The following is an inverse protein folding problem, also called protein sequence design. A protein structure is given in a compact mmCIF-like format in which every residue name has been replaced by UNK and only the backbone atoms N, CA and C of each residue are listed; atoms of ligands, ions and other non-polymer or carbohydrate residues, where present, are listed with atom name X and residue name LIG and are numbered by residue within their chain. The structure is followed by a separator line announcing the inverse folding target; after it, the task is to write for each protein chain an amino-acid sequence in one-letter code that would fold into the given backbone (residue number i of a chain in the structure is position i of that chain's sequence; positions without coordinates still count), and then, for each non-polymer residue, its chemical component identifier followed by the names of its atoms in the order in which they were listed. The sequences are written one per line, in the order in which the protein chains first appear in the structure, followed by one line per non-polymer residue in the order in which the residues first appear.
data_IF_849028197124
#
_entry.id   IF_849028197124
#
_cell.length_a   1.000
_cell.length_b   1.000
_cell.length_c   1.000
_cell.angle_alpha   90.00
_cell.angle_beta   90.00
_cell.angle_gamma   90.00
#
_symmetry.space_group_name_H-M   'P 1'
#
loop_
_entity.id
_entity.type
_entity.pdbx_description
1 polymer ?
#
# COMPACT_ATOMS: atom_id res chain seq x y z
N UNK A 1 -15.86 -18.05 0.25
CA UNK A 1 -15.29 -18.43 -0.55
C UNK A 1 -15.15 -17.51 -1.85
N UNK A 2 -14.22 -16.91 -2.23
CA UNK A 2 -14.20 -16.15 -3.70
C UNK A 2 -14.28 -14.37 -2.97
N UNK A 3 -14.38 -13.67 -3.98
CA UNK A 3 -14.67 -12.38 -4.11
C UNK A 3 -15.70 -12.46 -3.62
N UNK A 4 -16.54 -11.60 -2.83
CA UNK A 4 -17.36 -11.02 -2.73
C UNK A 4 -17.73 -9.61 -1.69
N UNK A 5 -18.33 -8.90 -2.45
CA UNK A 5 -18.45 -7.47 -1.30
C UNK A 5 -18.84 -7.27 -0.04
N UNK A 6 -18.02 -7.15 0.63
CA UNK A 6 -17.72 -6.55 1.76
C UNK A 6 -18.72 -6.14 2.69
N UNK A 7 -19.20 -5.14 2.04
CA UNK A 7 -20.59 -4.24 2.40
C UNK A 7 -21.51 -5.01 2.22
N UNK A 8 -21.62 -6.10 1.74
CA UNK A 8 -22.98 -7.12 2.12
C UNK A 8 -23.24 -7.96 2.78
N UNK A 9 -21.95 -8.24 3.71
CA UNK A 9 -21.81 -8.58 5.03
C UNK A 9 -22.33 -7.72 6.38
N UNK A 10 -21.55 -6.46 5.84
CA UNK A 10 -22.06 -5.57 7.18
C UNK A 10 -23.06 -5.02 7.04
N UNK A 11 -23.70 -5.14 6.02
CA UNK A 11 -25.47 -5.34 6.37
C UNK A 11 -26.30 -5.78 6.54
N UNK A 12 -25.94 -7.17 6.63
CA UNK A 12 -26.33 -8.29 7.44
C UNK A 12 -26.19 -8.50 8.71
N UNK A 13 -25.03 -8.39 8.84
CA UNK A 13 -24.70 -8.38 10.56
C UNK A 13 -25.38 -7.68 11.69
N UNK A 14 -25.54 -6.15 11.22
CA UNK A 14 -26.34 -4.96 11.89
C UNK A 14 -27.51 -5.68 12.36
N UNK A 15 -28.49 -5.77 11.86
CA UNK A 15 -29.71 -6.48 12.80
C UNK A 15 -29.80 -7.38 13.48
N UNK A 16 -28.93 -8.46 13.37
CA UNK A 16 -28.32 -9.50 14.88
C UNK A 16 -27.55 -8.85 15.88
N UNK A 17 -27.09 -7.35 15.90
CA UNK A 17 -27.01 -6.56 16.37
C UNK A 17 -25.25 -7.24 17.05
N UNK A 18 -24.13 -7.95 15.87
CA UNK A 18 -23.45 -8.43 16.21
C UNK A 18 -21.89 -7.30 15.72
N UNK A 19 -20.67 -7.59 16.67
CA UNK A 19 -20.23 -6.62 16.25
C UNK A 19 -19.44 -7.36 15.37
N UNK A 20 -18.14 -6.89 14.93
CA UNK A 20 -16.74 -7.18 13.52
C UNK A 20 -15.58 -6.56 14.98
N UNK A 21 -15.10 -7.58 15.52
CA UNK A 21 -14.23 -7.23 16.03
C UNK A 21 -12.56 -7.20 15.73
N UNK A 22 -12.92 -7.99 14.32
CA UNK A 22 -11.44 -7.73 13.27
C UNK A 22 -12.14 -7.95 11.83
N UNK A 23 -11.30 -7.61 10.68
CA UNK A 23 -11.88 -8.18 9.73
C UNK A 23 -10.35 -8.48 8.67
N UNK A 24 -10.28 -9.86 8.24
CA UNK A 24 -9.26 -10.49 7.83
C UNK A 24 -9.53 -10.68 6.07
N UNK A 25 -8.45 -10.19 5.16
CA UNK A 25 -8.49 -10.89 3.79
C UNK A 25 -7.94 -11.80 3.82
N UNK A 26 -7.82 -13.05 3.07
CA UNK A 26 -6.75 -14.42 2.68
C UNK A 26 -6.40 -13.97 1.25
N UNK A 27 -5.27 -14.09 0.86
CA UNK A 27 -4.77 -13.80 -0.43
C UNK A 27 -4.03 -15.10 -0.93
N UNK A 28 -4.14 -15.99 -1.86
CA UNK A 28 -3.36 -17.02 -2.84
C UNK A 28 -2.14 -15.93 -3.00
N UNK A 29 -0.91 -16.04 -2.42
CA UNK A 29 0.19 -15.20 -3.43
C UNK A 29 0.82 -15.88 -4.54
N UNK A 30 0.29 -17.02 -4.72
CA UNK A 30 0.37 -17.42 -6.26
C UNK A 30 -0.13 -17.01 -7.34
N UNK A 31 -1.11 -16.39 -6.96
CA UNK A 31 -2.43 -16.20 -8.27
C UNK A 31 -2.85 -14.41 -8.07
N UNK A 32 -2.01 -14.10 -6.64
CA UNK A 32 -2.38 -12.74 -6.87
C UNK A 32 -1.67 -11.97 -7.80
N UNK A 33 -1.20 -12.11 -8.64
CA UNK A 33 0.30 -10.90 -9.70
C UNK A 33 -1.22 -11.30 -10.97
N UNK A 34 -1.76 -12.57 -11.02
CA UNK A 34 -2.84 -12.22 -12.40
C UNK A 34 -3.87 -11.90 -11.90
N UNK A 35 -4.45 -12.24 -10.81
CA UNK A 35 -5.95 -11.35 -10.44
C UNK A 35 -5.88 -9.95 -10.16
N UNK A 36 -4.64 -8.98 -9.36
CA UNK A 36 -3.93 -7.91 -9.51
C UNK A 36 -4.14 -6.99 -10.72
N UNK A 37 -3.66 -7.99 -11.34
CA UNK A 37 -3.58 -7.04 -13.23
C UNK A 37 -4.75 -6.99 -13.49
N UNK A 38 -5.64 -8.26 -13.28
CA UNK A 38 -7.17 -8.53 -14.53
C UNK A 38 -8.30 -7.93 -13.35
N UNK A 39 -8.53 -7.53 -12.21
CA UNK A 39 -9.11 -7.60 -11.31
C UNK A 39 -8.89 -6.88 -9.87
N UNK A 40 -7.90 -5.65 -10.29
CA UNK A 40 -7.72 -4.48 -9.57
C UNK A 40 -8.38 -4.13 -8.36
N UNK A 41 -10.00 -3.43 -9.13
CA UNK A 41 -10.91 -2.55 -8.68
C UNK A 41 -11.21 -3.49 -7.66
N UNK A 42 -11.72 -4.81 -8.17
CA UNK A 42 -12.75 -5.35 -7.08
C UNK A 42 -11.70 -6.39 -6.02
N UNK A 43 -10.45 -6.54 -6.21
CA UNK A 43 -9.55 -6.95 -4.91
C UNK A 43 -9.45 -5.66 -3.88
N UNK A 44 -9.19 -4.55 -4.48
CA UNK A 44 -9.16 -3.03 -3.61
C UNK A 44 -9.92 -2.88 -2.74
N UNK A 45 -11.19 -3.15 -3.41
CA UNK A 45 -12.25 -3.08 -2.34
C UNK A 45 -12.67 -4.07 -0.93
N UNK A 46 -12.44 -5.08 -1.33
CA UNK A 46 -11.67 -6.09 -0.15
C UNK A 46 -10.32 -5.92 0.20
N UNK A 47 -9.94 -4.45 0.51
CA UNK A 47 -8.47 -4.51 1.13
C UNK A 47 -9.04 -2.93 1.26
N UNK A 48 -9.87 -2.30 1.27
CA UNK A 48 -9.54 -1.03 1.72
C UNK A 48 -10.04 -0.85 2.89
N UNK A 49 -11.18 -1.54 3.53
CA UNK A 49 -11.66 -1.42 4.79
C UNK A 49 -11.34 -2.73 5.68
N UNK A 50 -10.39 -3.49 5.52
CA UNK A 50 -10.09 -4.52 6.49
C UNK A 50 -8.42 -4.12 7.42
N UNK A 51 -8.71 -5.01 8.79
CA UNK A 51 -7.23 -4.91 9.66
C UNK A 51 -6.06 -5.84 9.09
N UNK A 52 -6.42 -6.40 8.61
CA UNK A 52 -5.69 -7.40 8.05
C UNK A 52 -5.94 -8.29 6.72
N UNK A 53 -3.97 -8.64 6.17
CA UNK A 53 -4.62 -9.12 4.91
C UNK A 53 -3.05 -10.30 5.36
N UNK A 54 -3.50 -11.71 4.94
CA UNK A 54 -2.82 -12.55 4.97
C UNK A 54 -2.55 -13.41 3.50
N UNK A 55 -1.07 -13.21 3.02
CA UNK A 55 -0.76 -13.47 1.81
C UNK A 55 -0.78 -14.95 2.26
N UNK A 56 -1.19 -16.33 1.80
CA UNK A 56 -0.84 -17.63 1.81
C UNK A 56 0.06 -18.10 0.73
N UNK A 57 0.59 -19.09 1.10
CA UNK A 57 1.95 -20.05 -0.41
C UNK A 57 2.45 -19.33 -0.90
N UNK A 58 2.85 -18.16 0.30
CA UNK A 58 4.47 -17.45 -0.36
C UNK A 58 5.28 -18.34 -0.81
N UNK A 59 6.12 -17.95 -1.63
CA UNK A 59 7.68 -18.36 -1.69
C UNK A 59 8.82 -17.49 -1.62
N UNK A 60 10.39 -17.93 -1.71
CA UNK A 60 11.19 -17.00 -1.61
C UNK A 60 11.06 -16.63 -3.47
N UNK A 61 10.68 -17.36 -4.20
CA UNK A 61 11.16 -16.35 -5.31
C UNK A 61 9.61 -15.33 -5.76
N UNK A 62 9.27 -15.10 -5.00
CA UNK A 62 7.99 -14.30 -5.32
C UNK A 62 8.53 -12.99 -4.69
N UNK A 63 7.70 -11.54 -5.72
CA UNK A 63 8.34 -10.23 -5.02
C UNK A 63 6.99 -9.91 -3.91
N UNK A 64 7.23 -9.99 -2.76
CA UNK A 64 6.79 -9.84 -1.36
C UNK A 64 6.26 -8.58 -1.45
N UNK A 65 7.43 -7.85 -1.33
CA UNK A 65 7.34 -6.32 -1.56
C UNK A 65 7.13 -5.56 -2.58
N UNK A 66 6.82 -6.08 -3.46
CA UNK A 66 5.39 -5.30 -4.31
C UNK A 66 3.90 -5.87 -4.01
N UNK A 67 3.91 -7.04 -3.41
CA UNK A 67 2.54 -7.19 -2.99
C UNK A 67 1.86 -6.22 -1.34
N UNK A 68 3.07 -6.26 -0.75
CA UNK A 68 3.18 -5.45 0.60
C UNK A 68 2.22 -3.86 0.41
N UNK A 69 3.51 -3.17 -0.91
CA UNK A 69 3.67 -2.34 -1.41
C UNK A 69 1.99 -1.80 -1.90
N UNK A 70 1.47 -2.53 -2.59
CA UNK A 70 0.27 -2.69 -3.65
C UNK A 70 -0.95 -2.86 -2.33
N UNK A 71 -0.90 -3.44 -1.35
CA UNK A 71 -1.85 -3.62 -0.43
C UNK A 71 -1.59 -2.17 0.77
N UNK A 72 -0.52 -1.63 1.14
CA UNK A 72 -0.48 -0.64 1.99
C UNK A 72 -0.96 0.51 0.95
N UNK A 73 -1.01 1.03 0.12
CA UNK A 73 -1.18 2.10 -1.50
C UNK A 73 -2.69 2.03 -1.02
N UNK A 74 -3.40 0.70 -1.02
CA UNK A 74 -4.77 0.83 -0.01
C UNK A 74 -5.38 1.56 0.89
N UNK A 75 -4.56 0.59 1.51
CA UNK A 75 -5.08 0.67 3.13
C UNK A 75 -3.42 0.98 4.16
N UNK A 76 -3.18 2.02 4.19
CA UNK A 76 -1.83 2.27 4.75
C UNK A 76 -1.78 2.04 6.52
N UNK A 77 -2.66 1.25 7.07
CA UNK A 77 -3.07 0.89 7.91
C UNK A 77 -3.17 -0.49 8.39
N UNK A 78 -3.21 -1.48 7.02
CA UNK A 78 -3.05 -2.31 7.06
C UNK A 78 -2.56 -3.58 7.56
N UNK A 79 -2.69 -4.64 8.49
CA UNK A 79 -1.66 -5.00 8.92
C UNK A 79 -1.16 -6.43 7.52
N UNK A 80 0.00 -6.72 7.34
CA UNK A 80 0.08 -7.53 6.26
C UNK A 80 1.28 -9.06 7.12
N UNK A 81 0.70 -10.00 6.77
CA UNK A 81 1.30 -11.54 6.89
C UNK A 81 1.94 -12.08 5.83
N UNK A 82 2.58 -12.39 5.81
CA UNK A 82 3.06 -13.79 4.19
C UNK A 82 3.71 -14.56 5.49
N UNK A 83 2.97 -16.20 4.63
CA UNK A 83 2.83 -17.28 5.54
C UNK A 83 3.29 -18.52 4.19
N UNK A 84 3.75 -18.70 4.39
CA UNK A 84 4.50 -20.48 3.31
C UNK A 84 3.31 -21.02 3.03
N UNK A 85 3.20 -22.30 1.98
CA UNK A 85 2.54 -23.20 2.05
C UNK A 85 2.04 -24.08 3.28
N UNK A 86 2.97 -24.21 4.88
CA UNK A 86 3.34 -24.74 5.62
C UNK A 86 2.49 -23.82 6.67
N UNK A 87 1.86 -22.62 6.26
CA UNK A 87 1.16 -22.07 7.73
C UNK A 87 2.48 -20.77 8.33
N UNK A 88 3.73 -21.12 7.66
CA UNK A 88 5.02 -20.53 8.58
C UNK A 88 5.47 -19.17 7.92
N UNK A 89 5.32 -18.26 8.75
CA UNK A 89 5.24 -16.70 8.70
C UNK A 89 6.94 -16.76 8.15
N UNK A 90 6.46 -15.61 7.31
CA UNK A 90 8.08 -15.62 6.55
C UNK A 90 8.55 -13.68 6.87
N UNK A 91 9.87 -13.80 6.54
CA UNK A 91 9.96 -12.43 6.55
C UNK A 91 10.04 -11.83 5.30
N UNK A 92 10.28 -10.68 4.89
CA UNK A 92 10.19 -10.08 3.80
C UNK A 92 11.20 -9.28 3.99
N UNK A 93 13.01 -9.05 3.20
CA UNK A 93 13.72 -8.18 3.07
C UNK A 93 13.07 -7.36 1.88
N UNK A 94 12.66 -6.32 2.48
CA UNK A 94 12.28 -5.13 1.50
C UNK A 94 13.12 -4.63 0.53
N UNK A 95 13.50 -4.95 -0.66
CA UNK A 95 14.71 -4.18 -1.60
C UNK A 95 13.51 -2.73 -1.87
N UNK A 96 13.92 -1.90 -1.49
CA UNK A 96 13.88 -0.56 -1.87
C UNK A 96 14.65 -0.77 -3.48
N UNK A 97 13.60 -0.08 -4.62
CA UNK A 97 14.56 0.45 -6.02
C UNK A 97 15.60 1.43 -5.87
N UNK A 98 15.64 2.40 -4.92
CA UNK A 98 16.86 3.21 -4.48
C UNK A 98 17.87 2.80 -3.59
N UNK A 99 18.58 3.16 -3.32
CA UNK A 99 19.78 3.18 -1.96
C UNK A 99 19.48 4.35 -1.19
N UNK A 100 18.85 3.81 0.06
CA UNK A 100 18.43 4.68 1.37
C UNK A 100 19.82 4.93 1.68
N UNK A 101 20.94 3.99 1.84
CA UNK A 101 22.42 4.75 2.33
C UNK A 101 22.99 5.62 1.80
N UNK A 102 22.78 6.19 0.63
CA UNK A 102 22.81 7.20 -0.03
C UNK A 102 23.03 8.43 0.31
N UNK A 103 24.00 9.51 0.65
CA UNK A 103 23.95 10.81 0.70
C UNK A 103 22.77 11.47 0.27
N UNK A 104 22.91 11.40 -1.13
CA UNK A 104 21.62 11.65 -1.41
C UNK A 104 21.39 10.64 -2.48
N UNK A 105 19.46 10.58 -1.99
CA UNK A 105 18.87 9.33 -1.96
C UNK A 105 17.72 10.10 -3.31
N UNK A 106 18.21 9.04 -4.51
CA UNK A 106 17.58 9.88 -6.10
C UNK A 106 16.06 8.88 -6.15
N UNK A 107 15.37 9.54 -6.42
CA UNK A 107 13.87 8.50 -6.57
C UNK A 107 13.38 9.17 -7.98
N UNK A 108 13.33 8.13 -8.70
CA UNK A 108 12.68 7.95 -10.16
C UNK A 108 11.53 8.70 -10.07
N UNK A 109 10.85 8.62 -11.16
CA UNK A 109 9.26 8.90 -11.31
C UNK A 109 8.31 7.80 -11.07
N UNK A 110 9.15 6.34 -11.48
CA UNK A 110 7.84 5.75 -11.15
C UNK A 110 7.83 5.07 -10.10
N UNK A 111 9.17 5.48 -8.65
CA UNK A 111 9.14 4.69 -7.65
C UNK A 111 8.80 5.70 -6.75
N UNK A 112 8.57 7.04 -6.86
CA UNK A 112 8.18 8.11 -5.65
C UNK A 112 6.86 7.38 -5.07
N UNK A 113 5.89 6.96 -5.45
CA UNK A 113 4.79 6.26 -4.47
C UNK A 113 5.64 5.09 -3.44
N UNK A 114 6.35 4.47 -4.16
CA UNK A 114 7.24 3.80 -2.98
C UNK A 114 7.93 4.55 -1.90
N UNK A 115 8.82 5.59 -2.49
CA UNK A 115 9.58 6.59 -1.32
C UNK A 115 8.46 6.84 -0.48
N UNK A 116 7.53 7.72 -1.25
CA UNK A 116 6.52 8.27 -0.16
C UNK A 116 5.92 7.54 0.96
N UNK A 117 5.39 6.02 0.49
CA UNK A 117 5.23 5.43 1.57
C UNK A 117 5.97 4.89 2.74
N UNK A 118 7.34 4.42 2.11
CA UNK A 118 8.28 3.80 2.73
C UNK A 118 8.95 5.00 4.16
N UNK A 119 9.22 6.43 3.50
CA UNK A 119 9.38 7.78 4.59
C UNK A 119 8.11 7.97 5.43
N UNK A 120 6.87 7.42 5.03
CA UNK A 120 5.84 7.65 5.86
C UNK A 120 5.72 6.43 7.25
N UNK A 121 5.96 5.36 6.65
CA UNK A 121 6.49 4.31 7.51
C UNK A 121 7.39 3.96 8.64
N UNK A 122 8.97 4.87 7.82
CA UNK A 122 10.18 4.57 8.51
C UNK A 122 10.86 5.72 8.36
N UNK A 123 10.17 7.31 9.14
CA UNK A 123 10.56 8.73 8.62
C UNK A 123 12.70 8.66 9.59
N UNK A 124 12.42 8.02 10.71
CA UNK A 124 13.92 8.06 11.03
C UNK A 124 15.10 7.50 9.89
N UNK A 125 14.83 6.03 9.00
CA UNK A 125 15.65 5.56 7.74
C UNK A 125 16.20 7.21 7.00
N UNK A 126 15.33 8.01 6.93
CA UNK A 126 15.38 9.65 6.12
C UNK A 126 16.06 10.73 6.70
N UNK A 127 15.79 10.30 8.18
CA UNK A 127 16.50 11.99 8.98
C UNK A 127 17.70 12.18 8.98
N UNK A 128 17.86 13.66 8.52
CA UNK A 128 19.14 14.01 7.95
C UNK A 128 19.75 13.79 6.34
N UNK A 129 18.82 13.27 5.85
CA UNK A 129 19.01 13.01 4.43
C UNK A 129 18.22 13.92 3.50
N UNK A 130 19.58 14.03 2.03
CA UNK A 130 18.89 14.71 1.45
C UNK A 130 18.04 14.14 0.23
N UNK A 131 17.27 14.04 -0.08
CA UNK A 131 16.16 13.26 -0.87
C UNK A 131 15.75 14.29 -2.21
N UNK A 132 16.09 13.56 -3.73
CA UNK A 132 15.82 14.03 -4.94
C UNK A 132 14.86 13.44 -6.04
N UNK A 133 14.56 14.39 -6.20
CA UNK A 133 12.86 13.78 -7.17
C UNK A 133 12.44 14.91 -7.98
N UNK A 134 11.30 14.30 -8.98
CA UNK A 134 10.96 15.42 -9.98
C UNK A 134 9.71 15.18 -9.40
N UNK A 135 9.15 16.36 -8.88
CA UNK A 135 7.44 16.49 -8.19
C UNK A 135 6.96 17.79 -9.51
N UNK A 136 5.85 17.70 -8.44
CA UNK A 136 4.99 18.85 -8.95
C UNK A 136 4.74 20.05 -7.99
N UNK A 137 4.93 20.78 -8.14
CA UNK A 137 4.46 22.18 -6.92
C UNK A 137 2.58 22.43 -6.85
N UNK A 138 2.14 22.10 -5.32
CA UNK A 138 0.55 22.30 -5.03
C UNK A 138 0.89 22.88 -4.53
N UNK A 139 0.34 24.30 -4.78
CA UNK A 139 0.31 26.30 -3.89
C UNK A 139 -1.09 26.17 -4.09
N UNK A 140 -1.71 26.23 -2.31
CA UNK A 140 -2.93 26.69 -2.22
C UNK A 140 -3.17 28.05 -2.03
N UNK A 141 -4.37 28.59 -1.59
CA UNK A 141 -4.89 30.11 -1.17
C UNK A 141 -4.47 29.88 0.53
N UNK A 142 -4.73 28.64 1.18
CA UNK A 142 -4.44 28.75 2.84
C UNK A 142 -3.11 28.18 3.17
N UNK A 143 -2.20 28.25 2.36
CA UNK A 143 -0.87 28.29 2.72
C UNK A 143 -0.31 29.69 2.68
N UNK A 144 0.10 29.66 4.09
CA UNK A 144 0.89 30.98 4.32
C UNK A 144 2.30 31.34 2.72
N UNK A 145 2.39 32.76 3.01
CA UNK A 145 2.94 33.25 1.66
C UNK A 145 4.56 32.30 1.61
N UNK A 146 4.65 32.32 0.56
CA UNK A 146 5.81 31.33 0.53
C UNK A 146 6.08 30.29 0.66
N UNK A 147 5.01 29.49 1.41
CA UNK A 147 4.73 27.75 1.09
C UNK A 147 4.26 26.87 -0.15
N UNK A 148 4.81 25.80 -0.15
CA UNK A 148 3.92 25.06 -0.94
C UNK A 148 4.17 23.67 -0.77
N UNK A 149 4.01 22.57 -1.21
CA UNK A 149 3.85 21.64 -1.04
C UNK A 149 4.71 20.50 -2.61
N UNK A 150 5.54 20.04 -2.17
CA UNK A 150 6.40 19.21 -3.61
C UNK A 150 6.23 17.79 -3.28
N UNK A 151 4.57 17.40 -4.42
CA UNK A 151 4.76 15.73 -4.58
C UNK A 151 4.10 15.62 -6.09
N UNK A 152 3.66 14.59 -6.15
CA UNK A 152 2.91 13.83 -7.19
C UNK A 152 1.30 13.27 -7.30
N UNK A 153 1.13 13.52 -8.26
CA UNK A 153 -0.25 12.48 -8.60
C UNK A 153 0.21 11.01 -8.72
N UNK A 154 -0.09 10.01 -7.95
CA UNK A 154 -0.18 8.79 -7.53
C UNK A 154 -1.84 8.54 -8.03
N UNK A 155 -2.08 7.27 -8.50
CA UNK A 155 -3.03 6.37 -8.60
C UNK A 155 -2.82 5.18 -7.91
N UNK A 156 -4.06 4.75 -7.49
CA UNK A 156 -3.92 4.00 -6.84
C UNK A 156 -4.42 2.49 -7.43
N UNK A 157 -5.40 2.50 -8.28
CA UNK A 157 -6.35 1.58 -8.37
C UNK A 157 -6.76 1.63 -10.03
N UNK A 158 -7.18 2.93 -9.91
CA UNK A 158 -7.76 3.11 -10.90
C UNK A 158 -7.74 5.09 -11.44
N UNK A 159 -7.91 5.54 -12.63
CA UNK A 159 -7.85 6.71 -12.90
C UNK A 159 -8.75 7.95 -12.03
N UNK A 160 -9.49 7.35 -11.83
CA UNK A 160 -10.83 7.95 -10.81
C UNK A 160 -10.30 8.19 -9.11
N UNK A 161 -9.28 7.13 -8.73
CA UNK A 161 -8.80 7.45 -7.53
C UNK A 161 -7.40 7.91 -7.63
N UNK A 162 -7.23 8.73 -8.33
CA UNK A 162 -5.95 9.65 -8.55
C UNK A 162 -5.51 10.43 -7.34
N UNK A 163 -4.51 10.71 -6.44
CA UNK A 163 -4.89 11.48 -5.33
C UNK A 163 -3.20 12.48 -5.29
N UNK A 164 -3.03 13.52 -5.01
CA UNK A 164 -2.15 14.64 -4.82
C UNK A 164 -1.51 14.23 -3.50
N UNK A 165 0.03 13.68 -3.74
CA UNK A 165 0.40 13.07 -2.32
C UNK A 165 2.23 14.08 -1.89
N UNK A 166 2.53 14.53 -1.37
CA UNK A 166 3.18 15.56 -1.23
C UNK A 166 3.87 15.44 0.48
N UNK A 167 4.65 15.92 -0.13
CA UNK A 167 5.94 16.83 1.82
C UNK A 167 5.63 17.58 1.85
#
# INVERSE_FOLDING_TARGET
NGMWDPALLMGTAKPFGWQIYQSITLVNAETFGVQWANMKSIMAEMVKNVDMVIFNRCSSGMDLGSYRRSMKALNSYVQIVFEDKNGDMMSIAEQLPYDVNANVIEVDDCDYGIWYMDVSERPEVYKGKTVRFKGQVLKNKYFKDKNFVPGRKVMTCCAEDTSFIGY
#
